data_IF_356936673269
#
_entry.id   IF_356936673269
#
_cell.length_a   1.000
_cell.length_b   1.000
_cell.length_c   1.000
_cell.angle_alpha   90.00
_cell.angle_beta   90.00
_cell.angle_gamma   90.00
#
_symmetry.space_group_name_H-M   'P 1'
#
loop_
_entity.id
_entity.type
_entity.pdbx_description
1 polymer ?
#
# COMPACT_ATOMS: atom_id res chain seq x y z
N UNK A 1 33.99 3.53 6.77
CA UNK A 1 32.52 4.70 6.91
C UNK A 1 31.03 4.11 6.38
N UNK A 2 30.24 3.57 7.34
CA UNK A 2 28.98 3.04 7.56
C UNK A 2 28.27 4.25 7.18
N UNK A 3 27.63 4.24 5.80
CA UNK A 3 26.69 4.88 5.47
C UNK A 3 25.63 4.34 5.41
N UNK A 4 25.34 4.58 6.85
CA UNK A 4 23.84 3.73 7.54
C UNK A 4 22.73 4.41 6.15
N UNK A 5 22.57 2.68 5.19
CA UNK A 5 21.37 3.24 4.58
C UNK A 5 19.92 3.17 5.01
N UNK A 6 19.02 4.83 4.82
CA UNK A 6 17.71 4.52 5.89
C UNK A 6 17.33 3.67 5.62
N UNK A 7 16.42 3.18 7.01
CA UNK A 7 15.54 2.24 7.03
C UNK A 7 14.23 2.16 6.17
N UNK A 8 13.19 1.51 5.26
CA UNK A 8 12.48 1.73 4.26
C UNK A 8 11.32 2.57 5.47
N UNK A 9 11.16 2.44 6.97
CA UNK A 9 10.13 3.37 7.57
C UNK A 9 10.91 5.03 7.52
N UNK A 10 12.34 5.08 7.35
CA UNK A 10 12.53 6.55 7.16
C UNK A 10 12.16 6.84 5.66
N UNK A 11 12.75 6.17 4.96
CA UNK A 11 12.53 6.41 3.49
C UNK A 11 10.56 7.23 2.90
N UNK A 12 10.04 5.81 3.86
CA UNK A 12 8.51 6.12 3.80
C UNK A 12 7.93 7.71 4.46
N UNK A 13 8.81 7.61 5.75
CA UNK A 13 8.63 9.01 6.17
C UNK A 13 8.33 10.34 5.63
N UNK A 14 10.01 10.21 5.19
CA UNK A 14 10.46 10.99 3.96
C UNK A 14 9.82 11.16 3.38
N UNK A 15 9.43 10.50 2.44
CA UNK A 15 8.34 10.39 1.24
C UNK A 15 7.00 11.02 1.67
N UNK A 16 6.61 10.81 2.83
CA UNK A 16 5.19 11.97 3.33
C UNK A 16 5.10 13.12 3.56
N UNK A 17 6.49 12.91 4.15
CA UNK A 17 6.65 14.83 4.78
C UNK A 17 6.94 15.74 3.35
N UNK A 18 7.87 15.04 2.52
CA UNK A 18 8.08 15.78 1.40
C UNK A 18 7.70 15.67 0.02
N UNK A 19 6.27 14.84 0.12
CA UNK A 19 5.29 14.72 -0.98
C UNK A 19 4.09 15.81 0.15
N UNK A 20 4.06 15.63 1.27
CA UNK A 20 2.77 15.81 1.84
C UNK A 20 1.15 14.75 1.77
N UNK A 21 1.57 13.51 1.37
CA UNK A 21 0.75 12.91 0.30
C UNK A 21 0.62 11.01 1.23
N UNK A 22 -0.02 10.65 1.58
CA UNK A 22 -0.52 9.44 1.45
C UNK A 22 -0.63 8.37 0.14
N UNK A 23 -0.70 9.23 -0.92
CA UNK A 23 -1.04 8.62 -1.88
C UNK A 23 -0.67 7.43 -2.23
N UNK A 24 -0.56 6.34 -2.48
CA UNK A 24 0.11 5.49 -3.72
C UNK A 24 -0.58 4.77 -4.76
N UNK A 25 0.17 4.77 -6.11
CA UNK A 25 -0.52 4.45 -6.90
C UNK A 25 0.02 2.93 -7.58
N UNK A 26 -0.87 2.30 -7.53
CA UNK A 26 -0.54 0.71 -8.01
C UNK A 26 -0.63 0.80 -10.05
N UNK A 27 0.62 0.25 -9.72
CA UNK A 27 1.11 -0.49 -11.31
C UNK A 27 0.05 -2.33 -11.50
N UNK A 28 -0.92 -2.31 -11.59
CA UNK A 28 -1.35 -3.21 -12.12
C UNK A 28 -2.33 -3.03 -13.62
N UNK A 29 -1.55 -3.26 -14.65
CA UNK A 29 -1.97 -2.56 -16.37
C UNK A 29 -2.72 -4.46 -16.67
N UNK A 30 -3.96 -3.97 -16.99
CA UNK A 30 -4.60 -4.69 -18.01
C UNK A 30 -4.20 -4.49 -19.54
N UNK A 31 -3.95 -5.54 -20.26
CA UNK A 31 -3.15 -5.74 -21.34
C UNK A 31 -4.44 -4.74 -22.34
N UNK A 32 -5.87 -5.16 -22.03
CA UNK A 32 -6.90 -5.29 -23.00
C UNK A 32 -7.30 -3.27 -23.12
N UNK A 33 -7.36 -2.71 -21.70
CA UNK A 33 -7.24 -1.39 -21.34
C UNK A 33 -6.73 -0.30 -21.46
N UNK A 34 -4.97 -0.27 -22.18
CA UNK A 34 -4.22 0.17 -22.65
C UNK A 34 -4.90 0.84 -23.04
N UNK A 35 -4.72 2.33 -23.46
CA UNK A 35 -4.88 3.40 -24.46
C UNK A 35 -4.01 2.44 -26.12
N UNK A 36 -4.59 2.96 -26.94
CA UNK A 36 -4.32 2.01 -28.27
C UNK A 36 -2.95 2.39 -29.01
N UNK A 37 -2.59 3.21 -28.37
CA UNK A 37 -1.13 3.44 -28.72
C UNK A 37 0.16 2.76 -27.90
N UNK A 38 -0.49 2.13 -27.32
CA UNK A 38 0.74 0.80 -26.55
C UNK A 38 0.23 -0.60 -26.99
N UNK A 39 -1.16 -0.79 -26.91
CA UNK A 39 -1.37 -2.33 -26.96
C UNK A 39 -0.23 -3.06 -28.42
N UNK A 40 0.11 -2.47 -29.07
CA UNK A 40 0.86 -3.23 -30.86
C UNK A 40 2.29 -3.11 -29.92
N UNK A 41 3.23 -2.23 -29.05
CA UNK A 41 4.51 -2.21 -28.47
C UNK A 41 4.76 -3.16 -27.97
N UNK A 42 5.96 -3.79 -28.21
CA UNK A 42 6.78 -5.05 -27.24
C UNK A 42 6.92 -4.02 -25.80
N UNK A 43 6.93 -3.25 -25.80
CA UNK A 43 7.01 -2.66 -24.32
C UNK A 43 5.80 -1.72 -23.77
N UNK A 44 4.95 -1.92 -24.40
CA UNK A 44 3.97 -0.94 -24.45
C UNK A 44 3.24 -1.09 -22.86
N UNK A 45 3.49 -1.83 -22.24
CA UNK A 45 3.14 -2.26 -20.71
C UNK A 45 4.08 -1.04 -20.08
N UNK A 46 5.33 -1.12 -20.06
CA UNK A 46 6.15 -0.55 -19.44
C UNK A 46 6.16 0.95 -19.67
N UNK A 47 5.98 1.41 -20.86
CA UNK A 47 5.52 2.95 -21.29
C UNK A 47 4.56 3.65 -20.80
N UNK A 48 3.98 2.68 -20.75
CA UNK A 48 2.30 3.25 -19.91
C UNK A 48 2.74 3.70 -18.83
N UNK A 49 2.74 2.65 -17.99
CA UNK A 49 3.02 2.60 -16.22
C UNK A 49 4.15 3.58 -16.02
N UNK A 50 5.37 3.93 -17.09
CA UNK A 50 6.24 4.93 -16.82
C UNK A 50 5.68 6.23 -17.30
N UNK A 51 4.90 6.60 -18.04
CA UNK A 51 4.38 7.52 -18.40
C UNK A 51 3.10 8.15 -17.00
N UNK A 52 2.77 7.22 -16.65
CA UNK A 52 2.03 7.92 -15.88
C UNK A 52 2.81 7.84 -13.83
N UNK A 53 3.91 7.05 -13.91
CA UNK A 53 4.73 7.40 -13.20
C UNK A 53 4.85 8.41 -12.93
N UNK A 54 5.99 9.04 -14.36
CA UNK A 54 6.36 10.23 -14.64
C UNK A 54 5.39 11.81 -14.11
N UNK A 55 4.02 11.12 -14.60
CA UNK A 55 3.09 12.05 -14.33
C UNK A 55 2.34 12.45 -13.11
N UNK A 56 3.33 11.65 -12.18
CA UNK A 56 2.54 11.49 -10.31
C UNK A 56 3.23 11.21 -9.36
N UNK A 57 4.59 11.29 -9.80
CA UNK A 57 5.71 10.88 -8.88
C UNK A 57 5.76 12.14 -7.83
N UNK A 58 5.48 13.48 -8.12
CA UNK A 58 5.18 14.79 -6.87
C UNK A 58 4.30 14.70 -6.21
N UNK A 59 3.92 13.77 -6.79
CA UNK A 59 1.77 13.73 -5.61
C UNK A 59 1.66 12.46 -4.49
N UNK A 60 2.74 11.09 -5.34
CA UNK A 60 2.74 9.62 -4.40
C UNK A 60 3.67 10.09 -3.29
N UNK A 61 3.69 9.19 -2.49
CA UNK A 61 4.50 8.17 -1.53
C UNK A 61 4.84 7.33 -1.99
N UNK A 62 4.10 6.74 -2.70
CA UNK A 62 4.53 5.34 -3.51
C UNK A 62 4.20 4.80 -4.21
N UNK A 63 4.93 3.82 -5.11
CA UNK A 63 4.37 3.68 -6.44
C UNK A 63 4.46 1.78 -5.76
N UNK A 64 3.52 1.11 -5.98
CA UNK A 64 3.39 -0.57 -6.00
C UNK A 64 2.90 -1.52 -7.21
N UNK A 65 4.17 -1.77 -8.05
CA UNK A 65 3.79 -2.21 -9.08
C UNK A 65 3.47 -3.86 -8.90
N UNK A 66 2.72 -4.34 -9.15
CA UNK A 66 2.41 -5.90 -9.54
C UNK A 66 3.25 -6.73 -10.38
N UNK A 67 4.18 -6.51 -11.22
CA UNK A 67 4.77 -7.09 -12.15
C UNK A 67 6.59 -6.97 -11.28
N UNK A 68 6.93 -7.49 -10.69
CA UNK A 68 8.36 -7.11 -10.21
C UNK A 68 9.08 -8.05 -8.85
N UNK A 69 8.89 -9.60 -9.06
CA UNK A 69 9.25 -10.37 -7.82
C UNK A 69 11.34 -10.43 -7.99
N UNK A 70 11.32 -10.40 -8.95
CA UNK A 70 13.11 -10.85 -9.10
C UNK A 70 14.06 -9.79 -9.52
N UNK A 71 13.58 -8.54 -10.36
CA UNK A 71 14.32 -7.45 -11.44
C UNK A 71 14.49 -6.01 -10.57
N UNK A 72 13.77 -5.30 -9.89
CA UNK A 72 13.51 -4.37 -9.87
C UNK A 72 14.19 -3.07 -8.94
N UNK A 73 14.96 -4.06 -8.07
CA UNK A 73 15.32 -2.96 -7.08
C UNK A 73 14.61 -2.57 -5.75
N UNK A 74 13.24 -3.22 -5.54
CA UNK A 74 12.26 -2.26 -4.77
C UNK A 74 12.55 -2.07 -3.72
N UNK A 75 12.01 -1.36 -2.82
CA UNK A 75 11.84 -0.48 -1.50
C UNK A 75 11.21 -1.84 -0.57
N UNK A 76 10.13 -2.44 -1.23
CA UNK A 76 9.43 -3.09 0.00
C UNK A 76 9.45 -4.49 -0.88
N UNK A 77 8.59 -5.67 -0.16
CA UNK A 77 7.76 -6.38 -0.90
C UNK A 77 6.60 -7.12 -0.26
N UNK A 78 5.30 -7.52 -0.54
CA UNK A 78 4.37 -7.74 -0.26
C UNK A 78 4.56 -9.50 0.25
N UNK A 79 4.14 -9.84 1.45
CA UNK A 79 4.46 -11.85 1.43
C UNK A 79 2.86 -12.04 2.42
N UNK A 80 2.98 -13.47 2.04
CA UNK A 80 1.88 -14.08 3.12
C UNK A 80 2.28 -14.58 3.80
N UNK A 81 1.95 -14.48 5.06
CA UNK A 81 1.96 -14.79 6.72
C UNK A 81 1.68 -16.70 6.46
N UNK A 82 1.07 -16.70 5.69
CA UNK A 82 0.10 -18.69 6.03
C UNK A 82 0.97 -19.66 6.60
N UNK A 83 2.56 -19.58 6.00
CA UNK A 83 3.63 -20.30 6.37
C UNK A 83 4.23 -20.60 8.02
N UNK A 84 4.05 -18.91 8.38
CA UNK A 84 4.71 -18.84 9.46
C UNK A 84 6.20 -17.79 9.33
N UNK A 85 6.34 -17.27 10.22
CA UNK A 85 7.86 -16.23 10.48
C UNK A 85 8.94 -16.87 9.84
N UNK A 86 9.42 -17.94 9.62
CA UNK A 86 10.35 -18.17 8.99
C UNK A 86 10.30 -18.37 7.68
N UNK A 87 9.49 -18.23 6.60
CA UNK A 87 9.07 -18.03 5.60
C UNK A 87 9.04 -16.47 5.14
N UNK A 88 9.14 -15.25 6.02
CA UNK A 88 9.10 -14.10 6.05
C UNK A 88 10.84 -13.15 6.65
N UNK A 89 11.27 -14.11 7.91
CA UNK A 89 12.59 -13.75 7.73
C UNK A 89 13.86 -13.51 7.10
N UNK A 90 14.04 -14.48 5.91
CA UNK A 90 14.74 -14.44 5.17
C UNK A 90 14.73 -12.76 4.03
N UNK A 91 13.40 -12.07 4.27
CA UNK A 91 13.15 -10.61 3.72
C UNK A 91 13.72 -9.25 4.74
N UNK A 92 13.89 -10.09 6.24
CA UNK A 92 14.22 -8.94 6.78
C UNK A 92 15.92 -9.00 6.90
N UNK A 93 16.81 -10.18 6.24
CA UNK A 93 18.04 -9.76 6.04
C UNK A 93 18.62 -8.51 5.30
N UNK A 94 17.52 -8.13 4.62
CA UNK A 94 17.84 -7.29 3.71
C UNK A 94 17.68 -6.02 4.35
N UNK A 95 18.44 -5.37 5.05
CA UNK A 95 18.93 -3.96 5.63
C UNK A 95 18.19 -3.12 4.42
N UNK A 96 17.65 -2.24 5.01
CA UNK A 96 17.13 -0.90 4.53
C UNK A 96 16.18 -0.79 3.67
N UNK A 97 15.22 -2.64 3.60
CA UNK A 97 14.32 -2.87 2.67
C UNK A 97 13.02 -3.07 3.57
N UNK A 98 11.68 -3.01 3.05
CA UNK A 98 10.40 -3.65 3.77
C UNK A 98 10.11 -4.59 3.65
N UNK A 99 8.97 -5.16 4.58
CA UNK A 99 8.30 -6.21 4.34
C UNK A 99 6.79 -6.00 4.91
N UNK A 100 6.12 -6.08 3.42
CA UNK A 100 4.61 -5.70 3.83
C UNK A 100 3.68 -6.95 3.91
N UNK A 101 2.94 -7.33 5.27
CA UNK A 101 2.91 -8.65 5.15
C UNK A 101 1.18 -8.85 5.35
N UNK A 102 0.43 -9.86 4.53
CA UNK A 102 -0.78 -9.40 4.37
C UNK A 102 -1.45 -10.37 5.67
N UNK A 103 -2.61 -9.37 6.17
CA UNK A 103 -3.00 -9.23 7.48
C UNK A 103 -4.63 -9.32 7.36
N UNK A 104 -5.57 -7.97 6.81
CA UNK A 104 -6.67 -8.13 6.39
C UNK A 104 -7.11 -7.75 5.02
N UNK A 105 -7.69 -8.40 3.80
CA UNK A 105 -7.43 -8.07 2.28
C UNK A 105 -8.82 -7.56 2.16
N UNK A 106 -9.36 -7.20 1.27
CA UNK A 106 -10.37 -6.10 0.94
C UNK A 106 -11.36 -7.12 -0.35
N UNK A 107 -10.30 -8.56 -0.92
CA UNK A 107 -11.20 -9.02 -1.51
C UNK A 107 -12.42 -10.52 -1.01
N UNK A 108 -13.37 -10.88 -1.64
CA UNK A 108 -13.88 -11.28 -1.13
C UNK A 108 -13.85 -12.55 -0.13
N UNK A 109 -13.08 -13.64 -1.23
CA UNK A 109 -12.20 -14.61 -0.37
C UNK A 109 -11.26 -14.29 0.83
N UNK A 110 -11.06 -13.46 1.23
CA UNK A 110 -10.07 -13.16 2.50
C UNK A 110 -10.23 -13.20 3.74
N UNK A 111 -12.33 -13.66 3.80
CA UNK A 111 -13.16 -13.79 4.87
C UNK A 111 -12.92 -15.40 5.06
N UNK A 112 -12.41 -16.21 3.93
CA UNK A 112 -11.93 -17.41 4.24
C UNK A 112 -11.01 -18.16 5.25
N UNK A 113 -10.54 -17.20 5.20
CA UNK A 113 -9.48 -17.86 6.27
C UNK A 113 -9.53 -16.54 7.69
N UNK A 114 -9.39 -15.37 6.74
CA UNK A 114 -8.98 -14.28 7.65
C UNK A 114 -9.74 -14.26 9.42
N UNK A 115 -11.10 -14.47 9.45
CA UNK A 115 -12.23 -14.39 10.20
C UNK A 115 -12.12 -15.75 11.02
N UNK A 116 -11.31 -16.75 10.50
CA UNK A 116 -10.99 -17.64 11.54
C UNK A 116 -10.95 -17.37 12.90
N UNK A 117 -11.47 -18.14 13.60
CA UNK A 117 -10.91 -17.50 15.22
C UNK A 117 -9.63 -18.57 16.06
N UNK A 118 -8.43 -17.85 15.85
CA UNK A 118 -7.99 -19.22 16.60
C UNK A 118 -7.86 -18.83 18.01
N UNK A 119 -7.27 -20.18 18.08
CA UNK A 119 -7.45 -20.60 20.23
C UNK A 119 -6.35 -20.20 20.35
N UNK A 120 -6.36 -20.06 21.91
CA UNK A 120 -7.52 -20.50 22.88
C UNK A 120 -8.47 -19.00 23.07
N UNK A 121 -7.97 -18.13 22.59
CA UNK A 121 -8.56 -17.11 23.08
C UNK A 121 -9.96 -16.31 21.95
N UNK A 122 -10.01 -17.20 20.82
CA UNK A 122 -11.39 -16.84 19.99
C UNK A 122 -10.99 -15.55 18.93
N UNK A 123 -9.79 -14.91 18.78
CA UNK A 123 -9.56 -13.53 17.97
C UNK A 123 -9.65 -14.22 16.34
N UNK A 124 -10.16 -13.45 15.58
CA UNK A 124 -9.73 -13.34 14.16
C UNK A 124 -8.53 -13.61 13.79
N UNK A 125 -8.01 -14.62 13.18
CA UNK A 125 -6.72 -14.92 12.23
C UNK A 125 -5.82 -13.41 11.76
N UNK A 126 -6.83 -12.43 11.59
CA UNK A 126 -6.12 -11.09 10.86
C UNK A 126 -5.36 -10.57 12.48
N UNK A 127 -6.31 -10.47 13.13
CA UNK A 127 -5.99 -9.99 14.80
C UNK A 127 -4.70 -10.34 15.27
N UNK A 128 -4.81 -11.54 15.39
CA UNK A 128 -3.42 -12.42 15.53
C UNK A 128 -2.34 -12.55 14.72
N UNK A 129 -2.53 -11.81 13.33
CA UNK A 129 -1.44 -11.90 12.63
C UNK A 129 -0.87 -10.60 12.98
N UNK A 130 -1.72 -9.64 13.21
CA UNK A 130 -1.02 -8.11 13.59
C UNK A 130 -0.40 -8.22 15.17
N UNK A 131 -0.80 -9.02 15.65
CA UNK A 131 -0.17 -8.96 17.06
C UNK A 131 1.47 -9.62 16.98
N UNK A 132 1.63 -10.77 16.01
CA UNK A 132 2.85 -11.32 15.84
C UNK A 132 3.31 -10.12 15.11
N UNK A 133 2.88 -9.44 14.28
CA UNK A 133 4.15 -8.59 13.61
C UNK A 133 4.20 -7.41 14.37
N UNK A 134 3.58 -6.92 15.48
CA UNK A 134 3.63 -5.70 16.14
C UNK A 134 4.26 -6.18 17.36
N UNK A 135 4.43 -7.27 18.17
CA UNK A 135 5.48 -7.98 19.02
C UNK A 135 6.10 -8.59 18.77
N UNK A 136 6.44 -9.64 18.09
CA UNK A 136 7.28 -10.43 17.42
C UNK A 136 8.43 -10.72 16.38
N UNK A 137 7.41 -10.23 15.27
CA UNK A 137 8.31 -10.10 13.96
C UNK A 137 9.14 -8.89 13.66
N UNK A 138 8.62 -7.32 13.90
CA UNK A 138 8.57 -6.72 13.26
C UNK A 138 9.93 -6.20 14.56
N UNK A 139 11.19 -6.78 14.54
CA UNK A 139 12.09 -6.62 15.40
C UNK A 139 13.44 -5.63 14.88
N UNK A 140 13.47 -5.47 13.75
CA UNK A 140 13.91 -4.13 12.99
C UNK A 140 13.26 -2.97 12.68
N UNK A 141 12.22 -3.10 12.50
CA UNK A 141 10.97 -1.67 12.63
C UNK A 141 10.63 -1.90 10.42
N UNK A 142 11.26 -3.27 9.68
CA UNK A 142 10.52 -2.86 8.65
C UNK A 142 9.49 -3.88 8.15
N UNK A 143 8.58 -4.10 9.18
CA UNK A 143 7.40 -4.73 8.83
C UNK A 143 6.05 -3.51 8.04
N UNK A 144 5.35 -4.28 7.62
CA UNK A 144 4.30 -3.45 7.56
C UNK A 144 3.01 -4.53 7.41
N UNK A 145 1.81 -3.77 7.55
CA UNK A 145 0.53 -4.68 7.09
C UNK A 145 0.08 -4.31 5.78
N UNK A 146 -1.03 -5.27 5.20
CA UNK A 146 -1.88 -4.66 4.13
C UNK A 146 -3.14 -4.75 4.86
N UNK A 147 -3.94 -3.90 5.00
CA UNK A 147 -5.25 -4.05 5.53
C UNK A 147 -6.56 -3.07 4.53
N UNK A 148 -7.15 -3.67 4.28
CA UNK A 148 -8.51 -3.45 3.10
C UNK A 148 -9.18 -2.28 3.37
N UNK A 149 -9.32 -1.28 2.65
CA UNK A 149 -10.17 -0.04 2.83
C UNK A 149 -11.40 -0.30 2.93
N UNK A 150 -12.19 -1.69 2.57
CA UNK A 150 -13.53 -1.62 2.80
C UNK A 150 -14.59 -1.99 4.12
N UNK A 151 -13.41 -2.03 5.12
CA UNK A 151 -14.23 -2.25 6.77
C UNK A 151 -13.04 -1.53 7.35
N UNK A 152 -13.55 -0.13 7.59
CA UNK A 152 -12.57 1.11 8.25
C UNK A 152 -12.60 0.57 9.76
N UNK A 153 -13.47 -0.31 10.43
CA UNK A 153 -13.61 -0.64 12.03
C UNK A 153 -12.63 -1.64 11.77
N UNK A 154 -12.14 -2.57 10.84
CA UNK A 154 -11.32 -3.36 10.74
C UNK A 154 -9.35 -2.87 11.00
N UNK A 155 -9.66 -1.83 9.99
CA UNK A 155 -8.71 -0.77 10.14
C UNK A 155 -8.05 -0.17 12.12
N UNK A 156 -9.29 0.00 12.20
CA UNK A 156 -9.01 0.69 13.74
C UNK A 156 -8.82 -0.38 14.26
N UNK A 157 -9.14 -1.63 14.49
CA UNK A 157 -8.94 -2.65 15.38
C UNK A 157 -7.45 -2.92 15.17
N UNK A 158 -6.69 -3.41 13.91
CA UNK A 158 -5.36 -3.93 13.93
C UNK A 158 -4.41 -1.67 13.86
N UNK A 159 -4.91 -0.84 13.66
CA UNK A 159 -4.13 0.65 14.28
C UNK A 159 -4.12 0.12 15.55
N UNK A 160 -5.01 0.21 16.16
CA UNK A 160 -5.01 -0.35 17.43
C UNK A 160 -3.43 -1.10 18.54
N UNK A 161 -3.54 -2.32 17.27
CA UNK A 161 -2.65 -2.99 17.88
C UNK A 161 -1.43 -2.83 17.53
N UNK A 162 -1.06 -2.28 16.45
CA UNK A 162 0.55 -1.58 15.37
C UNK A 162 0.52 -0.75 15.50
N UNK A 163 0.26 0.56 16.02
CA UNK A 163 0.75 2.02 17.12
C UNK A 163 1.23 2.19 15.60
N UNK A 164 2.18 2.83 15.51
CA UNK A 164 3.17 3.47 14.65
C UNK A 164 3.39 2.86 13.11
N UNK A 165 2.95 1.51 13.42
CA UNK A 165 3.38 0.79 12.21
C UNK A 165 2.68 0.88 10.51
N UNK A 166 3.53 1.20 9.83
CA UNK A 166 2.85 1.47 8.43
C UNK A 166 1.83 0.55 7.44
N UNK A 167 0.87 1.08 7.26
CA UNK A 167 -0.36 0.24 6.70
C UNK A 167 -0.51 0.26 5.20
N UNK A 168 -0.37 -0.79 4.62
CA UNK A 168 -0.40 -0.63 3.27
C UNK A 168 -2.36 -0.74 2.97
N UNK A 169 -3.00 -0.02 2.46
CA UNK A 169 -4.01 0.19 2.23
C UNK A 169 -4.82 0.16 1.18
N UNK A 170 -4.68 -1.28 0.57
CA UNK A 170 -5.63 -1.08 -0.97
C UNK A 170 -7.26 -1.31 -0.94
N UNK A 171 -7.78 -0.35 -1.83
CA UNK A 171 -9.58 -0.56 -2.31
C UNK A 171 -9.87 0.56 -2.11
N UNK A 172 -9.27 1.86 -2.30
CA UNK A 172 -9.74 3.18 -2.39
C UNK A 172 -10.14 3.56 -4.03
N UNK A 173 -11.23 3.84 -4.26
CA UNK A 173 -11.73 3.87 -5.42
C UNK A 173 -12.51 2.82 -6.17
N UNK A 174 -11.85 1.66 -7.05
CA UNK A 174 -12.88 0.91 -7.46
C UNK A 174 -13.29 -0.46 -6.65
N UNK A 175 -13.10 -0.68 -5.69
CA UNK A 175 -13.41 -1.08 -4.57
C UNK A 175 -14.59 -0.85 -3.48
N UNK A 176 -14.66 0.61 -3.32
CA UNK A 176 -15.64 1.30 -2.79
C UNK A 176 -15.40 1.99 -1.69
N UNK A 177 -13.90 1.94 -1.43
CA UNK A 177 -13.53 2.12 0.29
C UNK A 177 -13.84 3.65 0.34
N UNK A 178 -14.20 4.07 1.40
CA UNK A 178 -14.44 5.54 2.13
C UNK A 178 -13.54 6.24 2.10
N UNK A 179 -12.60 7.04 1.88
CA UNK A 179 -11.36 8.04 2.16
C UNK A 179 -11.60 8.53 3.47
N UNK A 180 -12.97 9.15 4.17
CA UNK A 180 -12.72 9.80 5.37
C UNK A 180 -12.90 8.82 6.65
N UNK A 181 -13.69 7.69 6.20
CA UNK A 181 -13.62 6.48 7.32
C UNK A 181 -11.87 5.65 7.28
N UNK A 182 -11.94 5.40 6.14
CA UNK A 182 -10.21 5.25 6.07
C UNK A 182 -9.62 5.71 6.47
N UNK A 183 -9.41 7.06 6.68
CA UNK A 183 -8.12 8.01 6.83
C UNK A 183 -8.13 7.94 8.38
N UNK A 184 -9.72 8.37 8.93
CA UNK A 184 -9.88 8.32 9.97
C UNK A 184 -9.63 7.08 11.04
N UNK A 185 -9.63 6.10 10.44
CA UNK A 185 -9.47 4.62 11.33
C UNK A 185 -8.14 4.16 11.40
N UNK A 186 -7.52 4.75 10.54
CA UNK A 186 -6.00 4.49 10.19
C UNK A 186 -4.94 5.21 10.55
N UNK A 187 -5.59 6.38 11.05
CA UNK A 187 -4.43 7.53 11.55
C UNK A 187 -3.90 7.20 12.67
N UNK A 188 -2.49 7.36 12.64
CA UNK A 188 -1.67 7.51 13.71
C UNK A 188 -1.80 9.01 14.73
N UNK A 189 -2.46 8.71 16.21
CA UNK A 189 -3.14 9.83 17.16
C UNK A 189 -1.18 10.75 16.65
N UNK A 190 -1.85 12.72 17.11
CA UNK A 190 -1.19 13.24 17.13
C UNK A 190 0.19 13.69 15.55
N UNK A 191 0.08 12.37 14.66
CA UNK A 191 0.78 12.33 13.38
C UNK A 191 -0.18 12.30 12.19
N UNK A 192 -0.53 13.18 11.63
CA UNK A 192 -1.82 13.22 10.90
C UNK A 192 -1.22 13.18 9.46
N UNK A 193 -1.80 12.45 8.81
CA UNK A 193 -1.21 12.32 7.10
C UNK A 193 0.31 11.21 7.26
N UNK A 194 0.36 10.51 8.16
CA UNK A 194 1.27 9.96 8.13
C UNK A 194 1.12 8.01 8.15
N UNK A 195 1.71 7.08 8.59
CA UNK A 195 1.33 5.76 8.57
C UNK A 195 0.55 5.14 8.29
N UNK A 196 0.16 5.79 6.88
CA UNK A 196 -0.62 5.11 5.85
C UNK A 196 -0.03 4.99 4.39
N UNK A 197 0.17 3.86 3.67
CA UNK A 197 0.27 4.28 2.14
C UNK A 197 -1.26 3.87 0.92
N UNK A 198 -1.71 4.87 1.17
CA UNK A 198 -3.26 4.34 0.44
C UNK A 198 -3.30 3.90 -1.04
N UNK A 199 -3.64 2.90 -1.42
CA UNK A 199 -3.46 2.30 -2.73
C UNK A 199 -4.65 2.94 -3.53
N UNK A 200 -4.52 3.61 -4.62
CA UNK A 200 -5.66 3.79 -5.91
C UNK A 200 -4.39 3.19 -7.24
N UNK A 201 -5.18 2.29 -8.02
CA UNK A 201 -4.73 1.36 -8.98
C UNK A 201 -5.66 2.14 -10.51
N UNK A 202 -6.51 1.20 -10.45
CA UNK A 202 -7.30 1.27 -11.77
C UNK A 202 -8.20 2.48 -12.12
N UNK A 203 -8.21 3.38 -10.47
CA UNK A 203 -8.96 4.78 -11.20
C UNK A 203 -7.96 5.93 -11.77
N UNK A 204 -6.69 5.33 -11.28
CA UNK A 204 -5.22 6.34 -11.93
C UNK A 204 -4.97 5.95 -13.33
N UNK A 205 -5.08 4.26 -13.26
CA UNK A 205 -4.19 3.95 -14.64
C UNK A 205 -5.39 3.98 -15.58
N UNK A 206 -6.51 3.83 -15.31
CA UNK A 206 -7.72 4.07 -16.32
C UNK A 206 -8.14 5.42 -16.34
N UNK A 207 -7.92 6.35 -15.90
CA UNK A 207 -8.59 7.89 -15.96
C UNK A 207 -8.86 8.15 -17.64
N UNK A 208 -8.56 7.68 -18.46
CA UNK A 208 -8.44 7.81 -19.90
C UNK A 208 -7.93 6.93 -20.63
N UNK A 209 -8.93 6.23 -21.70
CA UNK A 209 -8.03 5.76 -23.07
C UNK A 209 -6.98 6.29 -23.69
N UNK A 210 -7.51 7.75 -24.33
CA UNK A 210 -7.51 8.66 -25.24
C UNK A 210 -5.44 8.70 -24.69
N UNK A 211 -4.92 9.84 -26.13
CA UNK A 211 -3.84 10.35 -26.12
C UNK A 211 -3.69 11.45 -24.81
N UNK A 212 -4.74 11.64 -23.82
CA UNK A 212 -4.88 12.59 -22.00
C UNK A 212 -4.51 11.72 -21.51
N UNK A 213 -4.24 9.75 -21.39
CA UNK A 213 -3.95 9.02 -20.16
C UNK A 213 -3.38 9.71 -19.11
N UNK A 214 -1.92 10.52 -19.58
CA UNK A 214 -1.10 10.83 -18.43
C UNK A 214 -1.67 11.67 -17.78
N UNK A 215 -2.17 12.94 -18.66
CA UNK A 215 -3.10 14.13 -17.64
C UNK A 215 -3.92 13.32 -16.82
N UNK A 216 -5.40 12.88 -17.21
CA UNK A 216 -6.43 12.39 -16.83
C UNK A 216 -6.03 11.65 -15.47
N UNK A 217 -5.12 10.47 -15.38
CA UNK A 217 -3.71 9.92 -14.69
C UNK A 217 -3.90 11.47 -13.40
N UNK A 218 -2.94 11.89 -14.04
CA UNK A 218 -2.24 12.98 -12.75
C UNK A 218 -3.51 14.25 -12.05
N UNK A 219 -4.40 14.00 -12.93
CA UNK A 219 -6.22 15.28 -12.35
C UNK A 219 -6.76 14.06 -11.25
N UNK A 220 -7.00 13.17 -11.71
CA UNK A 220 -7.35 11.61 -10.45
C UNK A 220 -6.35 11.68 -9.33
N UNK A 221 -4.98 11.62 -9.91
CA UNK A 221 -4.19 11.39 -8.21
C UNK A 221 -4.23 12.82 -7.69
N UNK A 222 -4.22 14.20 -8.15
CA UNK A 222 -4.44 15.30 -7.26
C UNK A 222 -5.70 15.45 -6.64
N UNK A 223 -6.76 15.06 -7.03
CA UNK A 223 -8.07 14.42 -6.61
C UNK A 223 -8.19 14.04 -5.65
N UNK A 224 -7.24 12.80 -5.61
CA UNK A 224 -7.65 11.22 -4.69
C UNK A 224 -6.56 12.07 -3.83
N UNK A 225 -5.44 12.48 -3.94
CA UNK A 225 -4.30 13.32 -2.46
C UNK A 225 -5.17 14.25 -2.31
N UNK A 226 -5.37 15.32 -2.73
CA UNK A 226 -6.44 16.37 -1.70
C UNK A 226 -7.56 15.46 -1.02
N UNK A 227 -8.29 14.88 -1.79
CA UNK A 227 -9.18 14.41 -0.72
C UNK A 227 -8.75 13.64 0.67
N UNK A 228 -7.65 13.01 0.27
CA UNK A 228 -6.76 12.44 1.40
C UNK A 228 -6.39 13.43 2.67
N UNK A 229 -5.86 14.62 1.72
CA UNK A 229 -5.01 15.81 2.78
C UNK A 229 -6.55 16.25 3.51
N UNK A 230 -7.68 16.25 2.87
CA UNK A 230 -9.02 16.99 3.48
C UNK A 230 -9.16 16.03 4.77
N UNK A 231 -9.00 14.36 4.62
CA UNK A 231 -9.59 13.96 5.39
C UNK A 231 -8.76 13.94 7.27
N UNK A 232 -7.43 14.44 6.47
CA UNK A 232 -6.50 14.21 8.09
C UNK A 232 -7.15 15.31 8.92
N UNK A 233 -7.83 16.47 8.38
CA UNK A 233 -7.66 17.95 9.24
C UNK A 233 -9.32 17.48 9.97
N UNK A 234 -10.19 16.51 9.30
CA UNK A 234 -11.38 16.11 9.96
C UNK A 234 -11.33 15.63 11.40
#
# INVERSE_FOLDING_TARGET
MNSSSNTFTQQLQSAWASQGSMLCVGFDPDPQRLPDTFKAKSEGIFEFCREIADATADLVCAFKPQFAFERYGADAVTVNPYMGFDTIEPYLKHAGKGVIVLCRTSNPGGSDLQFLNVAPNGEPLYLHIAKLAAQQWNASGQISLVVGATFPEEIAKVRSIVGDMSLLIPGIGAQGGDIDATVKAGSIPNHPGTGMMINSSRAILYASSGADFAQAARKVAITTRNALQAATKK
#
